data_IF_225420260586
#
_entry.id   IF_225420260586
#
_cell.length_a   1.000
_cell.length_b   1.000
_cell.length_c   1.000
_cell.angle_alpha   90.00
_cell.angle_beta   90.00
_cell.angle_gamma   90.00
#
_symmetry.space_group_name_H-M   'P 1'
#
loop_
_entity.id
_entity.type
_entity.pdbx_description
1 polymer ?
#
# COMPACT_ATOMS: atom_id res chain seq x y z
N UNK A 1 -14.85 -6.35 -20.54
CA UNK A 1 -13.83 -6.65 -19.38
C UNK A 1 -13.93 -6.01 -18.10
N UNK A 2 -14.67 -6.27 -17.24
CA UNK A 2 -14.50 -5.61 -15.83
C UNK A 2 -13.41 -5.58 -15.33
N UNK A 3 -12.39 -4.68 -14.98
CA UNK A 3 -10.92 -5.20 -14.43
C UNK A 3 -11.32 -5.59 -13.13
N UNK A 4 -10.86 -7.06 -12.57
CA UNK A 4 -11.18 -7.73 -11.45
C UNK A 4 -11.16 -6.44 -10.63
N UNK A 5 -11.98 -6.90 -9.65
CA UNK A 5 -11.41 -5.82 -8.13
C UNK A 5 -10.19 -6.63 -8.07
N UNK A 6 -9.13 -5.69 -7.62
CA UNK A 6 -7.78 -5.90 -7.05
C UNK A 6 -8.35 -7.01 -5.48
N UNK A 7 -8.11 -8.33 -5.56
CA UNK A 7 -8.92 -8.83 -4.35
C UNK A 7 -8.64 -8.53 -2.97
N UNK A 8 -7.03 -8.05 -2.81
CA UNK A 8 -6.26 -7.45 -1.96
C UNK A 8 -6.00 -5.94 -2.60
N UNK A 9 -6.65 -5.02 -2.08
CA UNK A 9 -6.16 -3.96 -2.76
C UNK A 9 -5.30 -2.97 -1.58
N UNK A 10 -3.80 -2.79 -2.01
CA UNK A 10 -2.99 -2.09 -1.39
C UNK A 10 -3.10 -0.29 -1.98
N UNK A 11 -3.24 0.48 -1.11
CA UNK A 11 -3.44 1.80 -1.59
C UNK A 11 -2.32 2.57 -1.25
N UNK A 12 -1.58 3.55 -1.29
CA UNK A 12 -0.35 4.61 -1.15
C UNK A 12 -1.32 5.75 -1.18
N UNK A 13 -0.90 6.70 -0.09
CA UNK A 13 -1.26 8.20 0.27
C UNK A 13 -0.06 8.76 0.06
N UNK A 14 0.52 9.12 -0.95
CA UNK A 14 2.19 10.03 -1.33
C UNK A 14 1.53 11.62 -0.85
N UNK A 15 1.99 11.70 0.20
CA UNK A 15 1.81 13.82 0.63
C UNK A 15 0.41 14.02 0.16
N UNK A 16 -0.73 13.31 0.50
CA UNK A 16 -1.75 13.32 -0.04
C UNK A 16 -2.41 13.18 -1.54
N UNK A 17 -1.67 12.36 -2.19
CA UNK A 17 -2.01 11.72 -3.46
C UNK A 17 -2.11 10.53 -3.22
N UNK A 18 -3.64 10.00 -3.92
CA UNK A 18 -3.75 8.56 -3.77
C UNK A 18 -3.32 7.47 -4.83
N UNK A 19 -2.88 6.45 -4.67
CA UNK A 19 -2.23 5.53 -5.77
C UNK A 19 -2.52 3.74 -5.66
N UNK A 20 -2.47 3.52 -6.66
CA UNK A 20 -2.48 1.87 -6.34
C UNK A 20 -0.98 1.45 -5.59
N UNK A 21 -0.79 0.46 -5.35
CA UNK A 21 0.48 -0.29 -4.97
C UNK A 21 0.68 -1.61 -6.53
N UNK A 22 1.31 -1.46 -7.11
CA UNK A 22 1.74 -3.02 -8.04
C UNK A 22 2.56 -3.77 -7.23
N UNK A 23 3.53 -3.44 -6.84
CA UNK A 23 4.43 -4.38 -6.46
C UNK A 23 5.69 -2.95 -5.31
N UNK A 24 6.03 -4.08 -4.15
CA UNK A 24 6.94 -3.43 -3.37
C UNK A 24 8.02 -4.56 -3.09
N UNK A 25 9.48 -4.19 -2.98
CA UNK A 25 10.61 -4.70 -2.76
C UNK A 25 10.65 -3.89 -1.04
N UNK A 26 11.27 -4.52 -0.28
CA UNK A 26 11.75 -4.24 1.51
C UNK A 26 13.25 -4.99 1.26
N UNK A 27 14.18 -4.41 1.75
CA UNK A 27 15.34 -4.14 2.01
C UNK A 27 15.96 -4.11 3.74
N UNK A 28 15.73 -5.28 4.33
CA UNK A 28 16.39 -5.30 5.73
C UNK A 28 17.30 -3.93 6.22
N UNK A 29 17.27 -3.10 6.99
CA UNK A 29 18.16 -2.68 7.87
C UNK A 29 18.35 -2.94 9.45
N UNK A 30 19.27 -2.46 9.78
CA UNK A 30 19.85 -3.48 11.49
C UNK A 30 18.54 -2.92 12.19
N UNK A 31 17.82 -2.13 12.37
CA UNK A 31 16.63 -1.92 13.09
C UNK A 31 15.60 -1.42 11.87
N UNK A 32 15.36 -1.04 11.50
CA UNK A 32 14.09 -0.41 10.11
C UNK A 32 14.22 -1.70 9.00
N UNK A 33 13.04 -1.34 7.79
CA UNK A 33 13.03 -1.86 7.04
C UNK A 33 12.63 -0.54 5.33
N UNK A 34 13.82 -0.44 4.53
CA UNK A 34 13.53 0.27 3.36
C UNK A 34 12.41 -0.57 2.82
N UNK A 35 11.41 -0.06 2.09
CA UNK A 35 10.58 -0.24 1.41
C UNK A 35 10.60 0.70 -0.10
N UNK A 36 10.43 -0.45 -0.90
CA UNK A 36 10.39 0.51 -2.22
C UNK A 36 9.17 -0.09 -2.93
N UNK A 37 8.17 1.20 -3.34
CA UNK A 37 6.97 0.82 -4.13
C UNK A 37 7.02 1.56 -5.42
N UNK A 38 6.23 0.21 -6.17
CA UNK A 38 5.73 0.79 -7.62
C UNK A 38 4.32 1.13 -7.82
N UNK A 39 4.17 2.49 -8.04
CA UNK A 39 2.56 3.02 -7.69
C UNK A 39 2.33 3.00 -9.46
N UNK A 40 0.95 2.94 -9.18
CA UNK A 40 0.15 3.55 -10.89
C UNK A 40 -0.70 4.76 -10.05
N UNK A 41 -1.44 5.96 -10.76
CA UNK A 41 -2.20 6.76 -10.53
C UNK A 41 -3.25 6.10 -11.31
N UNK A 42 -4.45 5.90 -10.20
CA UNK A 42 -5.41 5.30 -10.62
C UNK A 42 -6.26 6.51 -11.41
N UNK A 43 -6.29 7.51 -11.81
CA UNK A 43 -7.29 8.48 -12.81
C UNK A 43 -6.20 8.34 -14.07
N UNK A 44 -5.08 8.52 -14.23
CA UNK A 44 -4.03 9.00 -15.46
C UNK A 44 -3.84 7.52 -15.80
N UNK A 45 -3.44 6.53 -15.13
CA UNK A 45 -2.81 5.44 -15.37
C UNK A 45 -0.97 5.01 -15.43
N UNK A 46 -0.62 6.24 -14.94
CA UNK A 46 0.75 6.42 -14.90
C UNK A 46 1.18 6.22 -13.86
N UNK A 47 2.46 5.83 -14.08
CA UNK A 47 3.53 5.07 -13.34
C UNK A 47 4.19 5.87 -12.04
N UNK A 48 4.42 5.94 -10.88
CA UNK A 48 4.84 6.47 -9.89
C UNK A 48 5.98 5.37 -9.39
N UNK A 49 6.63 6.32 -8.45
CA UNK A 49 7.62 5.46 -7.50
C UNK A 49 7.66 5.81 -5.83
N UNK A 50 7.55 5.14 -4.92
CA UNK A 50 7.51 6.26 -3.80
C UNK A 50 8.57 5.30 -3.12
N UNK A 51 9.81 5.56 -1.88
CA UNK A 51 10.68 4.98 -0.72
C UNK A 51 10.25 5.24 0.42
N UNK A 52 10.75 5.04 1.70
CA UNK A 52 10.19 4.68 2.71
C UNK A 52 10.91 4.06 3.89
N UNK A 53 11.30 4.51 4.82
CA UNK A 53 11.85 3.55 5.77
C UNK A 53 11.16 3.51 6.93
N UNK A 54 10.76 2.10 7.10
CA UNK A 54 9.86 2.17 8.29
C UNK A 54 10.01 0.76 9.16
N UNK A 55 8.97 0.99 10.54
CA UNK A 55 9.28 -0.01 11.42
C UNK A 55 9.21 -1.42 10.60
N UNK A 56 9.66 -2.59 10.80
CA UNK A 56 9.79 -4.34 10.89
C UNK A 56 8.20 -4.52 11.17
N UNK A 57 7.07 -3.69 11.88
CA UNK A 57 5.89 -4.26 11.91
C UNK A 57 5.06 -4.12 10.79
N UNK A 58 5.49 -3.27 9.69
CA UNK A 58 4.74 -2.36 8.54
C UNK A 58 4.56 -3.82 7.86
N UNK A 59 6.31 -3.90 7.54
CA UNK A 59 6.61 -5.49 6.75
C UNK A 59 5.44 -6.50 6.95
N UNK A 60 5.40 -6.84 8.22
CA UNK A 60 4.82 -8.16 8.75
C UNK A 60 3.46 -7.78 8.51
N UNK A 61 2.99 -6.86 8.89
CA UNK A 61 1.27 -6.58 9.02
C UNK A 61 1.20 -6.76 7.01
N UNK A 62 1.89 -6.04 6.22
CA UNK A 62 1.86 -6.00 4.73
C UNK A 62 1.84 -7.48 4.16
N UNK A 63 2.76 -8.57 4.46
CA UNK A 63 2.91 -9.47 3.83
C UNK A 63 1.92 -10.84 4.40
N UNK A 64 1.63 -10.50 5.55
CA UNK A 64 0.30 -10.73 6.35
C UNK A 64 -1.00 -11.27 5.74
N UNK A 65 -1.22 -9.56 5.64
CA UNK A 65 -2.30 -9.30 4.73
C UNK A 65 -2.26 -9.89 3.15
N UNK A 66 -0.82 -9.93 2.76
CA UNK A 66 -0.97 -10.92 1.37
C UNK A 66 -1.45 -11.96 1.06
N UNK A 67 -0.44 -13.10 2.23
CA UNK A 67 -0.61 -14.26 2.54
C UNK A 67 -2.42 -14.84 3.02
N UNK A 68 -3.32 -13.58 3.44
CA UNK A 68 -4.50 -14.14 3.51
C UNK A 68 -5.03 -14.11 1.68
N UNK A 69 -6.33 -14.74 2.26
CA UNK A 69 -7.38 -15.04 0.87
C UNK A 69 -8.09 -13.78 0.77
N UNK A 70 -8.75 -13.99 -0.44
CA UNK A 70 -10.15 -13.29 -0.37
C UNK A 70 -10.37 -12.27 0.49
N UNK A 71 -10.44 -11.01 0.60
CA UNK A 71 -10.74 -10.48 1.73
C UNK A 71 -11.28 -9.00 1.38
N UNK A 72 -12.96 -8.33 2.02
CA UNK A 72 -13.22 -7.01 1.92
C UNK A 72 -12.88 -6.18 2.82
N UNK A 73 -11.37 -6.00 2.59
CA UNK A 73 -10.56 -5.18 3.54
C UNK A 73 -9.14 -4.46 2.32
N UNK A 74 -9.56 -3.18 2.27
CA UNK A 74 -7.75 -2.26 1.58
C UNK A 74 -6.89 -2.39 2.88
N UNK A 75 -5.49 -2.80 2.36
CA UNK A 75 -4.49 -2.43 2.99
C UNK A 75 -3.99 -0.74 2.71
N UNK A 76 -4.04 0.28 3.58
CA UNK A 76 -3.89 1.56 2.81
C UNK A 76 -2.68 1.92 4.06
N UNK A 77 -1.75 2.56 3.36
CA UNK A 77 -0.51 3.26 3.84
C UNK A 77 -0.62 5.09 3.40
N UNK A 78 -0.20 5.78 4.39
CA UNK A 78 0.04 7.10 3.94
C UNK A 78 1.85 7.41 4.46
N UNK A 79 2.47 8.02 3.48
CA UNK A 79 3.23 8.68 3.72
C UNK A 79 3.64 10.29 3.54
N UNK A 80 3.55 10.73 4.67
CA UNK A 80 4.19 11.98 4.66
C UNK A 80 5.65 12.34 4.77
N UNK A 81 5.72 12.78 3.65
CA UNK A 81 7.73 12.88 3.05
C UNK A 81 8.13 14.41 3.88
N UNK A 82 7.08 15.21 3.82
CA UNK A 82 7.41 16.33 4.68
C UNK A 82 7.45 16.07 6.68
N UNK A 83 6.93 15.41 7.38
CA UNK A 83 6.96 15.11 8.30
C UNK A 83 7.84 13.73 8.87
N UNK A 84 8.10 13.23 7.22
CA UNK A 84 9.65 11.47 7.58
C UNK A 84 8.34 10.55 8.13
N UNK A 85 6.92 10.79 8.01
CA UNK A 85 6.02 9.89 8.64
C UNK A 85 5.51 8.70 7.94
N UNK A 86 5.68 7.36 8.29
CA UNK A 86 4.55 6.77 7.58
C UNK A 86 3.26 5.63 8.87
N UNK A 87 2.20 5.68 8.23
CA UNK A 87 1.07 5.17 9.08
C UNK A 87 0.74 4.26 8.08
N UNK A 88 -0.28 3.13 8.57
CA UNK A 88 -0.79 2.25 7.79
C UNK A 88 -2.15 1.65 8.69
N UNK A 89 -3.36 1.33 8.09
CA UNK A 89 -4.00 0.64 8.84
C UNK A 89 -5.06 -0.38 7.46
N UNK A 90 -6.27 -1.78 8.28
CA UNK A 90 -6.39 -2.27 7.62
C UNK A 90 -8.39 -1.76 7.31
N UNK A 91 -8.40 -1.77 6.20
CA UNK A 91 -9.70 -0.53 6.08
C UNK A 91 -10.95 -1.76 5.56
N UNK A 92 -12.07 -1.93 6.16
CA UNK A 92 -13.02 -2.63 5.18
C UNK A 92 -13.44 -1.96 4.09
N UNK A 93 -13.52 -2.12 3.16
CA UNK A 93 -14.26 -1.70 1.60
C UNK A 93 -15.53 -1.79 1.96
N UNK A 94 -16.21 -0.68 1.58
CA UNK A 94 -17.95 -0.58 1.52
C UNK A 94 -18.31 -1.79 0.67
N UNK A 95 -19.30 -2.75 1.26
CA UNK A 95 -20.12 -3.46 0.14
C UNK A 95 -20.77 -2.45 -0.71
N UNK A 96 -20.33 -2.25 -1.43
CA UNK A 96 -21.58 -1.73 -2.80
C UNK A 96 -22.50 -2.65 -3.41
N UNK A 97 -23.51 -2.77 -2.16
CA UNK A 97 -24.64 -3.15 -2.68
C UNK A 97 -24.81 -2.94 -4.07
N UNK A 98 -24.94 -4.25 -4.84
CA UNK A 98 -25.29 -4.33 -6.95
C UNK A 98 -26.77 -4.32 -6.49
#
# INVERSE_FOLDING_TARGET
>A
MTPDPVDRPILLSLDGRGFHVLRYSAIPEESMTRLSFELVDPNSGEGASAEAVVDRKLIEDLNSYRSQGSTSKAFLIWIDTVKGEVSWQLRKIPDFDL
#
